data_IF_789430975339
#
_entry.id   IF_789430975339
#
_cell.length_a   1.000
_cell.length_b   1.000
_cell.length_c   1.000
_cell.angle_alpha   90.00
_cell.angle_beta   90.00
_cell.angle_gamma   90.00
#
_symmetry.space_group_name_H-M   'P 1'
#
loop_
_entity.id
_entity.type
_entity.pdbx_description
1 polymer ?
#
# COMPACT_ATOMS: atom_id res chain seq x y z
N UNK A 1 11.20 -46.02 -10.46
CA UNK A 1 10.17 -45.87 -9.62
C UNK A 1 10.02 -44.79 -9.40
N UNK A 2 8.37 -44.22 -10.08
CA UNK A 2 8.07 -42.84 -9.96
C UNK A 2 7.38 -42.20 -8.70
N UNK A 3 8.23 -41.07 -8.91
CA UNK A 3 7.72 -39.96 -7.64
C UNK A 3 6.99 -39.17 -7.61
N UNK A 4 6.31 -38.31 -6.58
CA UNK A 4 5.61 -37.32 -6.96
C UNK A 4 6.41 -36.07 -7.57
N UNK A 5 7.85 -35.44 -7.32
CA UNK A 5 8.38 -34.97 -7.54
C UNK A 5 9.04 -35.05 -8.85
N UNK A 6 9.30 -36.12 -9.31
CA UNK A 6 9.97 -36.37 -10.50
C UNK A 6 9.79 -35.11 -12.10
N UNK A 7 8.60 -35.26 -11.62
CA UNK A 7 7.99 -33.74 -13.58
C UNK A 7 8.11 -32.63 -12.51
N UNK A 8 7.88 -32.18 -11.12
CA UNK A 8 7.73 -30.40 -10.91
C UNK A 8 8.47 -29.83 -11.72
N UNK A 9 8.40 -28.45 -11.42
CA UNK A 9 9.75 -27.77 -12.14
C UNK A 9 10.53 -27.31 -11.59
N UNK A 10 11.68 -26.31 -12.25
CA UNK A 10 12.66 -25.56 -11.30
C UNK A 10 12.05 -24.83 -10.33
N UNK A 11 11.31 -24.12 -10.59
CA UNK A 11 10.96 -22.96 -9.86
C UNK A 11 10.28 -23.44 -8.26
N UNK A 12 9.56 -25.05 -8.25
CA UNK A 12 9.33 -26.01 -7.25
C UNK A 12 10.13 -26.39 -6.74
N UNK A 13 11.57 -26.45 -6.81
CA UNK A 13 12.67 -26.57 -5.80
C UNK A 13 13.98 -25.65 -5.25
N UNK A 14 13.69 -25.57 -4.66
CA UNK A 14 14.76 -24.72 -3.73
C UNK A 14 16.10 -24.41 -4.28
N UNK A 15 16.93 -25.65 -4.52
CA UNK A 15 18.27 -25.48 -5.08
C UNK A 15 18.52 -24.91 -6.26
N UNK A 16 16.77 -25.30 -7.44
CA UNK A 16 17.08 -24.78 -8.58
C UNK A 16 16.87 -23.27 -8.50
N UNK A 17 15.48 -22.98 -7.77
CA UNK A 17 14.70 -21.73 -8.32
C UNK A 17 15.36 -20.14 -6.90
N UNK A 18 16.48 -20.73 -5.80
CA UNK A 18 16.56 -19.97 -4.95
C UNK A 18 18.30 -19.65 -4.97
N UNK A 19 18.91 -21.32 -4.67
CA UNK A 19 20.28 -21.04 -4.18
C UNK A 19 21.35 -21.07 -5.47
N UNK A 20 20.84 -21.66 -6.42
CA UNK A 20 21.67 -21.69 -7.75
C UNK A 20 21.28 -20.13 -8.68
N UNK A 21 20.33 -19.19 -8.54
CA UNK A 21 20.01 -18.36 -8.86
C UNK A 21 20.86 -16.83 -8.24
N UNK A 22 21.69 -16.11 -8.97
CA UNK A 22 22.16 -15.05 -8.28
C UNK A 22 21.21 -14.20 -8.04
N UNK A 23 21.21 -13.67 -7.25
CA UNK A 23 20.50 -12.40 -6.12
C UNK A 23 19.36 -11.86 -6.56
N UNK A 24 19.90 -11.00 -7.91
CA UNK A 24 19.55 -9.44 -8.63
C UNK A 24 19.38 -10.71 -9.69
N UNK A 25 18.92 -11.63 -9.79
CA UNK A 25 18.35 -12.28 -10.98
C UNK A 25 16.90 -13.50 -10.75
N UNK A 26 16.95 -13.18 -9.19
CA UNK A 26 15.76 -13.93 -8.56
C UNK A 26 14.60 -13.12 -8.92
N UNK A 27 13.79 -14.15 -9.26
CA UNK A 27 12.18 -13.86 -10.05
C UNK A 27 11.30 -14.79 -9.50
N UNK A 28 10.52 -14.49 -8.49
CA UNK A 28 9.40 -15.83 -7.78
C UNK A 28 8.14 -15.66 -8.45
N UNK A 29 8.04 -14.88 -9.51
CA UNK A 29 6.86 -14.59 -10.12
C UNK A 29 6.94 -15.88 -11.44
N UNK A 30 5.76 -16.89 -11.68
CA UNK A 30 5.61 -18.03 -12.72
C UNK A 30 4.68 -17.63 -13.57
N UNK A 31 2.94 -17.72 -13.17
CA UNK A 31 2.22 -17.41 -14.26
C UNK A 31 1.08 -16.64 -13.69
N UNK A 32 1.11 -15.44 -13.85
CA UNK A 32 0.64 -13.90 -13.97
C UNK A 32 -0.86 -14.56 -14.08
N UNK A 33 -1.67 -14.22 -13.50
CA UNK A 33 -3.26 -14.09 -13.84
C UNK A 33 -3.36 -13.27 -15.07
N UNK A 34 -2.77 -11.80 -15.48
CA UNK A 34 -3.41 -11.15 -16.28
C UNK A 34 -1.71 -10.46 -16.56
N UNK A 35 -1.97 -9.30 -17.72
CA UNK A 35 -1.46 -8.48 -17.76
C UNK A 35 -1.70 -7.41 -18.04
N UNK A 36 -1.20 -6.09 -17.66
CA UNK A 36 -1.60 -4.72 -17.82
C UNK A 36 -0.81 -3.66 -18.96
N UNK A 37 -1.80 -3.46 -19.68
CA UNK A 37 -1.72 -2.82 -20.83
C UNK A 37 -1.23 -0.65 -20.95
N UNK A 38 -0.17 -1.04 -21.37
CA UNK A 38 -0.02 0.70 -21.24
C UNK A 38 -0.59 1.43 -20.98
N UNK A 39 -1.69 1.69 -21.77
CA UNK A 39 -2.78 2.36 -21.72
C UNK A 39 -4.09 2.36 -20.34
N UNK A 40 -4.07 1.49 -19.99
CA UNK A 40 -4.83 0.78 -18.63
C UNK A 40 -4.76 1.57 -17.43
N UNK A 41 -6.38 1.91 -17.31
CA UNK A 41 -6.01 2.95 -15.91
C UNK A 41 -5.59 2.25 -14.65
N UNK A 42 -4.27 2.41 -13.92
CA UNK A 42 -3.81 2.13 -13.20
C UNK A 42 -3.71 2.56 -12.02
N UNK A 43 -4.31 2.07 -10.93
CA UNK A 43 -4.33 3.17 -9.89
C UNK A 43 -4.10 2.18 -8.53
N UNK A 44 -3.32 2.41 -8.20
CA UNK A 44 -2.63 1.70 -6.39
C UNK A 44 -3.19 2.67 -5.32
N UNK A 45 -3.18 1.71 -4.07
CA UNK A 45 -3.55 1.99 -2.58
C UNK A 45 -2.98 1.59 -2.02
N UNK A 46 -2.70 1.76 -0.52
CA UNK A 46 -2.00 0.86 0.34
C UNK A 46 -1.10 1.35 1.28
N UNK A 47 0.03 0.45 1.82
CA UNK A 47 1.21 1.15 2.09
C UNK A 47 2.31 2.17 1.36
N UNK A 48 3.39 2.44 2.37
CA UNK A 48 4.28 3.50 1.44
C UNK A 48 4.80 2.50 0.75
N UNK A 49 5.04 1.42 1.00
CA UNK A 49 5.86 1.25 -0.34
C UNK A 49 5.19 0.87 -1.70
N UNK A 50 3.82 0.98 -1.59
CA UNK A 50 2.63 1.45 -2.54
C UNK A 50 3.44 2.53 -3.72
N UNK A 51 4.19 3.56 -2.87
CA UNK A 51 4.69 4.47 -3.44
C UNK A 51 5.28 4.41 -4.53
N UNK A 52 6.44 3.65 -4.24
CA UNK A 52 7.52 3.18 -4.85
C UNK A 52 7.18 2.62 -6.43
N UNK A 53 5.67 1.63 -6.44
CA UNK A 53 5.16 0.91 -7.62
C UNK A 53 4.41 2.42 -8.10
N UNK A 54 4.02 2.96 -7.36
CA UNK A 54 3.15 4.26 -8.32
C UNK A 54 3.84 5.31 -9.08
N UNK A 55 5.18 5.22 -8.68
CA UNK A 55 6.39 6.53 -9.64
C UNK A 55 6.77 5.76 -10.56
N UNK A 56 7.07 4.63 -10.27
CA UNK A 56 7.66 3.73 -11.24
C UNK A 56 6.48 3.38 -12.39
N UNK A 57 5.71 2.89 -12.58
CA UNK A 57 4.63 3.21 -13.25
C UNK A 57 4.50 4.38 -13.77
N UNK A 58 4.39 5.81 -13.38
CA UNK A 58 4.57 6.48 -13.67
C UNK A 58 5.56 6.86 -15.09
N UNK A 59 6.82 6.75 -14.02
CA UNK A 59 8.24 6.49 -14.76
C UNK A 59 8.01 5.57 -16.42
N UNK A 60 7.50 4.73 -16.28
CA UNK A 60 7.89 3.62 -17.37
C UNK A 60 6.93 4.06 -18.36
N UNK A 61 5.98 5.07 -18.33
CA UNK A 61 4.92 5.79 -19.40
C UNK A 61 3.30 5.02 -19.22
N UNK A 62 3.16 4.15 -18.07
CA UNK A 62 2.04 3.76 -18.12
C UNK A 62 0.61 4.71 -17.34
N UNK A 63 -0.48 4.78 -18.04
CA UNK A 63 -1.60 5.35 -17.92
C UNK A 63 -1.95 5.30 -15.91
N UNK A 64 -1.18 6.06 -15.30
CA UNK A 64 -1.08 6.47 -13.82
C UNK A 64 -2.60 7.05 -13.69
N UNK A 65 -3.73 6.35 -13.10
CA UNK A 65 -5.13 6.81 -13.23
C UNK A 65 -5.02 7.81 -11.85
N UNK A 66 -4.71 9.04 -11.89
CA UNK A 66 -4.96 10.19 -10.94
C UNK A 66 -6.57 10.73 -11.09
N UNK A 67 -7.22 10.60 -9.52
CA UNK A 67 -8.46 11.66 -9.57
C UNK A 67 -8.46 12.83 -8.98
N UNK A 68 -7.84 12.87 -7.65
CA UNK A 68 -7.67 13.93 -7.18
C UNK A 68 -6.23 14.87 -7.45
N UNK A 69 -6.51 15.68 -8.51
CA UNK A 69 -5.64 16.75 -9.56
C UNK A 69 -5.26 17.90 -8.51
N UNK A 70 -4.54 18.55 -8.56
CA UNK A 70 -4.37 20.01 -8.41
C UNK A 70 -3.31 20.40 -9.11
N UNK A 71 -3.75 20.47 -10.86
CA UNK A 71 -3.28 21.08 -12.12
C UNK A 71 -2.96 22.65 -11.86
N UNK A 72 -3.41 23.38 -10.80
CA UNK A 72 -3.13 24.99 -10.38
C UNK A 72 -2.33 25.06 -9.65
N UNK A 73 -1.74 23.69 -9.03
CA UNK A 73 -0.45 24.04 -7.90
C UNK A 73 0.43 24.02 -8.48
N UNK A 74 1.93 24.72 -8.30
CA UNK A 74 3.24 24.39 -8.60
C UNK A 74 3.06 22.49 -8.15
N UNK A 75 4.37 22.06 -8.60
CA UNK A 75 4.80 20.73 -8.30
C UNK A 75 5.56 20.20 -6.74
N UNK A 76 6.67 21.82 -6.17
CA UNK A 76 6.92 21.55 -5.04
C UNK A 76 5.45 21.68 -4.00
N UNK A 77 4.49 22.42 -4.29
CA UNK A 77 2.93 22.42 -3.49
C UNK A 77 2.32 20.95 -4.03
N UNK A 78 1.94 20.37 -4.67
CA UNK A 78 1.63 19.09 -4.93
C UNK A 78 2.48 18.26 -4.11
N UNK A 79 3.86 18.04 -4.34
CA UNK A 79 4.33 16.99 -3.93
C UNK A 79 4.15 17.50 -2.13
N UNK A 80 4.45 18.51 -1.36
CA UNK A 80 4.07 18.79 -0.19
C UNK A 80 2.92 18.46 0.32
N UNK A 81 1.62 18.66 -0.58
CA UNK A 81 0.43 18.19 0.02
C UNK A 81 0.02 16.74 -0.36
N UNK A 82 1.06 15.57 -0.94
CA UNK A 82 0.87 14.44 -0.99
C UNK A 82 -0.54 14.46 -2.75
N UNK A 83 -0.04 15.42 -3.69
CA UNK A 83 -0.61 15.27 -4.59
C UNK A 83 -0.07 13.70 -5.55
N UNK A 84 -0.68 13.26 -6.12
CA UNK A 84 0.01 12.24 -7.05
C UNK A 84 0.65 11.05 -6.44
N UNK A 85 1.05 11.29 -4.95
CA UNK A 85 1.62 10.06 -4.27
C UNK A 85 0.72 9.04 -4.49
N UNK A 86 -0.33 9.04 -4.86
CA UNK A 86 -1.71 7.84 -5.07
C UNK A 86 -2.55 8.18 -6.32
N UNK A 87 -3.75 7.43 -6.34
CA UNK A 87 -4.88 7.97 -6.71
C UNK A 87 -5.64 8.42 -6.54
N UNK A 88 -5.48 8.63 -5.73
CA UNK A 88 -6.84 9.56 -4.57
C UNK A 88 -5.69 10.17 -3.64
N UNK A 89 -5.93 11.45 -2.87
CA UNK A 89 -5.24 11.61 -1.60
C UNK A 89 -5.92 11.47 -0.39
N UNK A 90 -6.19 9.79 -0.19
CA UNK A 90 -6.31 9.32 0.88
C UNK A 90 -5.32 8.86 2.07
N UNK A 91 -3.60 9.60 1.82
CA UNK A 91 -3.05 9.30 2.13
C UNK A 91 -2.73 7.75 2.34
N UNK A 92 -1.43 7.25 3.19
CA UNK A 92 -1.70 5.65 3.24
C UNK A 92 -2.73 4.47 4.15
N UNK A 93 -3.14 3.73 3.38
CA UNK A 93 -4.49 3.07 3.64
C UNK A 93 -3.62 1.47 3.83
N UNK A 94 -2.62 1.59 5.73
CA UNK A 94 -2.41 0.61 6.41
C UNK A 94 -3.06 -0.96 6.58
N UNK A 95 -4.09 -0.80 6.62
CA UNK A 95 -5.44 -2.17 6.79
C UNK A 95 -6.62 -2.52 6.28
N UNK A 96 -7.15 -3.19 5.85
CA UNK A 96 -7.75 -3.87 5.16
C UNK A 96 -9.05 -3.07 5.67
N UNK A 97 -9.33 -2.94 6.78
CA UNK A 97 -10.80 -2.18 7.41
C UNK A 97 -10.40 -0.27 6.94
N UNK A 98 -9.69 0.25 6.88
CA UNK A 98 -9.13 1.22 6.52
C UNK A 98 -9.72 1.18 5.24
N UNK A 99 -9.04 0.68 3.76
CA UNK A 99 -9.58 0.47 2.72
C UNK A 99 -10.99 -0.24 2.67
N UNK A 100 -11.69 -0.76 3.11
CA UNK A 100 -13.33 -1.22 3.47
C UNK A 100 -14.05 0.21 3.76
N UNK A 101 -13.52 0.74 5.51
CA UNK A 101 -14.12 2.42 5.59
C UNK A 101 -14.40 2.86 4.30
N UNK A 102 -13.18 3.06 3.48
CA UNK A 102 -12.99 3.96 2.85
C UNK A 102 -14.24 4.01 1.28
N UNK A 103 -14.02 2.71 0.94
CA UNK A 103 -15.17 2.08 0.30
C UNK A 103 -16.67 2.67 0.98
N UNK A 104 -17.00 2.16 2.04
CA UNK A 104 -18.33 1.94 2.71
C UNK A 104 -18.74 3.78 2.62
N UNK A 105 -17.92 4.32 3.35
CA UNK A 105 -18.14 5.87 2.60
C UNK A 105 -18.71 6.49 1.71
N UNK A 106 -18.14 6.07 0.00
CA UNK A 106 -18.55 6.04 -1.04
C UNK A 106 -19.81 5.80 -1.39
N UNK A 107 -19.49 4.53 -0.98
CA UNK A 107 -20.96 3.58 -1.58
C UNK A 107 -22.43 3.36 -0.84
N UNK A 108 -21.35 3.15 0.69
CA UNK A 108 -22.50 2.80 1.79
C UNK A 108 -23.17 3.38 2.73
N UNK A 109 -22.98 5.00 2.27
CA UNK A 109 -23.21 6.17 3.07
C UNK A 109 -22.81 6.02 4.59
N UNK A 110 -21.55 5.64 4.53
CA UNK A 110 -20.98 5.47 6.09
C UNK A 110 -20.59 6.98 6.46
N UNK A 111 -21.26 7.33 7.93
CA UNK A 111 -20.59 8.52 8.16
C UNK A 111 -20.34 8.44 9.75
N UNK A 112 -18.55 8.55 9.83
CA UNK A 112 -17.78 8.88 11.18
C UNK A 112 -18.34 9.78 11.93
N UNK A 113 -18.28 9.01 13.14
CA UNK A 113 -18.05 10.31 14.26
C UNK A 113 -17.08 11.44 14.33
N UNK A 114 -16.07 11.29 14.39
CA UNK A 114 -15.06 11.72 14.02
C UNK A 114 -14.89 12.70 13.07
N UNK A 115 -15.16 13.48 12.88
CA UNK A 115 -15.04 14.38 11.51
C UNK A 115 -13.84 15.35 11.10
N UNK A 116 -13.34 15.60 12.18
CA UNK A 116 -11.83 16.29 12.59
C UNK A 116 -11.43 16.06 13.89
N UNK A 117 -10.09 16.87 13.87
CA UNK A 117 -8.98 16.26 14.93
C UNK A 117 -8.54 17.56 14.67
N UNK A 118 -8.21 18.13 16.27
CA UNK A 118 -7.64 19.67 16.59
C UNK A 118 -6.04 19.30 16.95
N UNK A 119 -5.66 20.27 15.85
CA UNK A 119 -4.03 19.91 16.37
C UNK A 119 -3.81 21.15 17.51
N UNK A 120 -2.42 21.40 17.91
CA UNK A 120 -2.14 22.39 18.82
C UNK A 120 -1.94 23.69 18.78
N UNK A 121 -1.54 23.80 17.36
CA UNK A 121 -1.50 25.19 16.67
C UNK A 121 -3.21 25.82 16.77
N UNK A 122 -4.17 25.09 16.58
CA UNK A 122 -5.54 25.14 16.71
C UNK A 122 -6.08 25.32 15.34
N UNK A 123 -5.28 24.56 14.01
CA UNK A 123 -6.33 24.43 13.24
C UNK A 123 -6.80 22.92 13.15
N UNK A 124 -7.41 22.56 12.52
CA UNK A 124 -8.14 21.57 12.27
C UNK A 124 -7.83 20.67 10.42
N UNK A 125 -7.78 18.91 11.24
CA UNK A 125 -7.20 17.85 10.08
C UNK A 125 -8.13 16.91 9.98
N UNK A 126 -8.49 15.78 8.93
CA UNK A 126 -9.08 14.83 8.45
C UNK A 126 -8.69 13.63 9.56
N UNK A 127 -8.76 13.49 10.19
CA UNK A 127 -8.58 11.78 11.45
C UNK A 127 -8.24 10.77 10.18
N UNK A 128 -8.72 10.82 9.32
CA UNK A 128 -8.16 9.21 8.33
C UNK A 128 -7.50 9.43 7.51
N UNK A 129 -6.86 10.55 7.11
CA UNK A 129 -5.27 11.21 6.77
C UNK A 129 -4.74 12.54 6.78
N UNK A 130 -4.61 12.09 8.15
CA UNK A 130 -4.48 13.81 9.21
C UNK A 130 -3.18 14.34 8.49
N UNK A 131 -2.18 14.03 7.93
CA UNK A 131 -0.59 14.26 7.14
C UNK A 131 -0.91 15.11 5.34
N UNK A 132 -2.08 14.95 4.85
CA UNK A 132 -2.72 14.96 3.80
C UNK A 132 -2.76 16.40 3.87
N UNK A 133 -3.23 17.26 4.83
CA UNK A 133 -3.17 18.65 4.74
C UNK A 133 -2.26 19.05 5.69
N UNK A 134 -1.14 20.24 5.19
CA UNK A 134 -0.05 20.15 6.11
C UNK A 134 -0.32 21.35 6.90
N UNK A 135 -1.04 22.30 6.33
CA UNK A 135 -1.29 23.83 7.02
C UNK A 135 -2.60 23.76 7.87
N UNK A 136 -2.92 22.36 7.38
CA UNK A 136 -4.52 22.25 8.23
C UNK A 136 -5.14 23.34 7.74
N UNK A 137 -6.76 23.15 8.67
CA UNK A 137 -7.96 23.94 8.17
C UNK A 137 -8.31 24.96 9.15
N UNK A 138 -9.02 26.17 8.47
CA UNK A 138 -9.46 26.63 9.89
C UNK A 138 -10.43 26.92 10.75
N UNK A 139 -11.15 25.72 10.44
CA UNK A 139 -12.39 25.35 10.92
C UNK A 139 -12.94 23.76 10.72
N UNK A 140 -13.75 23.35 11.21
CA UNK A 140 -14.30 21.67 11.01
C UNK A 140 -14.56 21.62 10.05
N UNK A 141 -15.43 22.31 9.55
CA UNK A 141 -16.55 22.65 7.55
C UNK A 141 -15.20 22.51 6.87
N UNK A 142 -14.05 22.86 6.99
CA UNK A 142 -13.30 23.01 6.38
C UNK A 142 -12.59 21.79 5.89
N UNK A 143 -12.31 21.38 6.99
CA UNK A 143 -12.47 19.59 6.93
C UNK A 143 -13.39 19.03 6.10
N UNK A 144 -14.55 18.89 6.53
CA UNK A 144 -15.91 18.09 6.28
C UNK A 144 -16.10 18.42 4.62
N UNK A 145 -15.88 19.73 4.05
CA UNK A 145 -15.41 19.78 2.51
C UNK A 145 -14.30 19.24 1.61
N UNK A 146 -13.36 19.55 2.13
CA UNK A 146 -12.03 18.83 1.88
C UNK A 146 -12.59 17.52 1.68
N UNK A 147 -13.31 16.84 2.30
CA UNK A 147 -13.54 15.20 2.72
C UNK A 147 -14.33 14.85 1.83
N UNK A 148 -15.06 15.46 1.46
CA UNK A 148 -16.62 15.81 0.28
C UNK A 148 -15.75 15.85 -0.84
N UNK A 149 -14.98 16.50 -1.54
CA UNK A 149 -14.07 16.09 -2.44
C UNK A 149 -13.28 15.61 -2.97
N UNK A 150 -12.58 15.04 -2.04
CA UNK A 150 -12.11 13.54 -2.03
C UNK A 150 -12.28 12.62 -1.88
N UNK A 151 -13.90 12.52 -1.50
CA UNK A 151 -14.95 11.08 -1.54
C UNK A 151 -14.73 11.05 -2.98
N UNK A 152 -14.93 12.05 -3.43
CA UNK A 152 -15.59 12.03 -5.18
C UNK A 152 -14.56 11.98 -5.84
N UNK A 153 -13.12 11.71 -5.78
CA UNK A 153 -12.18 11.56 -6.46
C UNK A 153 -12.25 10.04 -6.32
N UNK A 154 -11.98 9.70 -4.92
CA UNK A 154 -11.85 8.25 -4.54
C UNK A 154 -13.31 7.11 -5.11
N UNK A 155 -14.04 7.82 -5.29
CA UNK A 155 -15.40 7.38 -6.22
C UNK A 155 -15.17 6.95 -7.42
N UNK A 156 -14.49 7.59 -8.22
CA UNK A 156 -13.85 8.04 -9.81
C UNK A 156 -12.63 6.53 -9.66
N UNK A 157 -11.99 6.18 -8.60
CA UNK A 157 -10.76 5.52 -8.34
C UNK A 157 -11.52 4.32 -8.67
N UNK A 158 -12.51 3.89 -7.82
CA UNK A 158 -12.96 2.52 -8.04
C UNK A 158 -13.90 2.06 -8.98
N UNK A 159 -14.46 3.19 -9.77
CA UNK A 159 -15.53 3.19 -10.75
C UNK A 159 -14.84 2.69 -11.83
N UNK A 160 -13.40 3.41 -12.15
CA UNK A 160 -13.00 3.40 -13.19
C UNK A 160 -11.47 2.90 -13.80
N UNK A 161 -10.65 2.52 -12.55
CA UNK A 161 -9.82 1.79 -12.61
C UNK A 161 -9.71 0.73 -13.19
N UNK A 162 -8.90 0.02 -14.52
CA UNK A 162 -8.84 -1.13 -14.70
C UNK A 162 -7.90 -2.17 -13.72
N UNK A 163 -6.97 -1.79 -13.61
CA UNK A 163 -6.60 -2.46 -12.43
C UNK A 163 -6.40 -1.60 -11.08
N UNK A 164 -6.77 -1.97 -10.20
CA UNK A 164 -6.22 -1.83 -8.63
C UNK A 164 -5.18 -2.53 -8.03
N UNK A 165 -3.85 -2.29 -8.13
CA UNK A 165 -3.01 -2.57 -7.15
C UNK A 165 -2.71 -2.14 -5.58
N UNK A 166 -2.93 -3.04 -4.78
CA UNK A 166 -3.60 -2.89 -3.15
C UNK A 166 -2.37 -3.43 -2.31
N UNK A 167 -1.65 -2.59 -1.92
CA UNK A 167 -0.37 -3.27 -0.58
C UNK A 167 -0.93 -3.12 0.30
N UNK A 168 -0.95 -4.40 0.69
CA UNK A 168 -1.17 -5.14 2.31
C UNK A 168 -0.04 -4.25 3.57
N UNK A 169 -0.15 -3.37 4.36
CA UNK A 169 0.48 -2.79 5.29
C UNK A 169 0.81 -3.49 6.37
N UNK A 170 -0.32 -3.50 6.99
CA UNK A 170 -0.40 -3.58 8.73
C UNK A 170 -1.59 -4.52 9.35
N UNK A 171 -1.75 -4.79 10.60
CA UNK A 171 -2.63 -5.47 11.14
C UNK A 171 -3.28 -4.43 12.36
N UNK A 172 -2.38 -3.74 13.00
CA UNK A 172 -2.46 -2.80 13.88
C UNK A 172 -3.08 -1.47 13.71
N UNK A 173 -4.19 -1.14 14.66
CA UNK A 173 -4.80 0.10 14.05
C UNK A 173 -4.92 0.78 15.40
N UNK A 174 -5.65 1.81 15.36
CA UNK A 174 -6.40 2.36 16.46
C UNK A 174 -8.03 2.71 16.06
N UNK A 175 -8.86 1.68 17.10
CA UNK A 175 -10.15 2.00 16.61
C UNK A 175 -10.98 3.49 17.60
N UNK A 176 -12.07 3.71 17.20
CA UNK A 176 -12.92 4.81 18.23
C UNK A 176 -13.88 3.39 18.28
N UNK A 177 -14.63 3.34 19.99
CA UNK A 177 -15.25 2.92 19.99
C UNK A 177 -16.66 3.04 19.58
N UNK A 178 -16.79 4.46 19.71
CA UNK A 178 -18.07 4.79 19.24
C UNK A 178 -18.91 4.45 17.96
N UNK A 179 -17.77 3.74 17.03
CA UNK A 179 -19.00 3.56 15.53
C UNK A 179 -17.83 2.45 14.90
N UNK A 180 -16.54 1.93 15.54
CA UNK A 180 -15.98 1.00 14.76
C UNK A 180 -14.94 1.67 13.67
N UNK A 181 -14.86 2.74 14.18
CA UNK A 181 -13.57 3.52 12.47
C UNK A 181 -12.54 3.34 12.88
N UNK A 182 -11.49 2.84 12.25
CA UNK A 182 -10.19 2.82 12.50
C UNK A 182 -9.50 4.60 11.73
N UNK A 183 -8.17 4.14 12.03
CA UNK A 183 -7.46 5.99 12.15
C UNK A 183 -5.90 5.07 11.37
N UNK A 184 -5.13 5.98 10.63
CA UNK A 184 -3.77 5.63 9.87
C UNK A 184 -2.73 5.69 11.15
N UNK A 185 -3.27 6.39 12.02
CA UNK A 185 -2.08 7.15 13.70
C UNK A 185 -3.16 6.89 14.92
N UNK A 186 -2.62 6.78 15.71
CA UNK A 186 -3.16 6.81 17.00
C UNK A 186 -3.35 8.57 17.31
N UNK A 187 -4.95 8.58 17.61
CA UNK A 187 -5.09 9.67 18.32
C UNK A 187 -4.64 11.03 19.20
N UNK A 188 -3.42 12.03 18.77
CA UNK A 188 -2.62 12.43 19.63
C UNK A 188 -1.10 12.61 19.24
N UNK A 189 -0.92 11.54 18.34
CA UNK A 189 0.38 11.48 17.60
C UNK A 189 0.26 12.52 16.50
N UNK A 190 -0.52 12.88 15.86
CA UNK A 190 0.28 14.21 14.88
C UNK A 190 -1.19 15.04 15.13
N UNK A 191 -2.30 14.20 15.75
CA UNK A 191 -3.31 15.52 15.75
C UNK A 191 -4.50 14.68 16.91
N UNK A 192 -5.67 15.56 17.00
CA UNK A 192 -6.43 15.05 17.82
C UNK A 192 -6.13 14.75 19.59
N UNK A 193 -6.20 14.19 20.19
CA UNK A 193 -6.37 13.42 21.83
C UNK A 193 -6.54 12.01 21.96
N UNK A 194 -5.67 11.15 22.14
CA UNK A 194 -5.93 9.57 22.97
C UNK A 194 -7.24 10.16 24.08
N UNK A 195 -8.02 8.87 24.30
CA UNK A 195 -9.10 8.86 25.33
C UNK A 195 -9.22 6.90 25.36
N UNK A 196 -8.82 6.68 26.21
CA UNK A 196 -8.73 5.16 26.67
C UNK A 196 -10.56 4.73 26.75
N UNK A 197 -11.63 5.77 26.92
CA UNK A 197 -13.01 5.55 27.12
C UNK A 197 -13.45 5.38 25.62
N UNK A 198 -13.08 6.54 24.62
CA UNK A 198 -13.22 6.78 23.50
C UNK A 198 -12.53 5.85 22.44
N UNK A 199 -11.02 5.13 22.76
CA UNK A 199 -10.33 4.62 21.69
C UNK A 199 -9.66 3.42 22.36
N UNK A 200 -9.35 2.44 21.69
CA UNK A 200 -8.94 1.17 21.53
C UNK A 200 -7.54 1.00 20.67
N UNK A 201 -7.24 0.44 20.93
CA UNK A 201 -5.82 -0.66 20.23
C UNK A 201 -6.43 -1.66 20.05
N UNK A 202 -6.18 -2.33 18.63
CA UNK A 202 -6.57 -3.36 17.39
C UNK A 202 -5.51 -4.05 16.92
N UNK A 203 -5.59 -5.70 16.81
CA UNK A 203 -4.43 -6.11 15.91
C UNK A 203 -5.86 -7.39 15.19
N UNK A 204 -5.83 -6.86 14.15
CA UNK A 204 -6.38 -7.55 13.42
C UNK A 204 -6.04 -9.74 13.07
N UNK A 205 -6.89 -10.29 12.91
CA UNK A 205 -6.34 -11.49 12.66
C UNK A 205 -7.02 -12.12 11.49
N UNK A 206 -6.82 -13.32 10.97
CA UNK A 206 -6.90 -13.42 9.58
C UNK A 206 -8.16 -13.48 9.16
N UNK A 207 -9.08 -13.68 10.28
CA UNK A 207 -10.49 -13.84 9.42
C UNK A 207 -11.07 -12.58 9.56
N UNK A 208 -10.55 -11.47 10.12
CA UNK A 208 -11.35 -9.88 10.26
C UNK A 208 -10.23 -9.55 8.57
N UNK A 209 -9.25 -9.61 8.81
CA UNK A 209 -8.47 -9.49 7.35
C UNK A 209 -8.84 -9.58 6.07
N UNK A 210 -9.76 -11.07 6.46
CA UNK A 210 -10.10 -11.65 5.19
C UNK A 210 -11.77 -11.39 5.18
N UNK A 211 -12.50 -10.70 6.07
CA UNK A 211 -13.63 -10.35 5.69
C UNK A 211 -13.89 -8.82 5.20
N UNK A 212 -12.67 -7.94 5.68
CA UNK A 212 -12.67 -6.91 5.09
C UNK A 212 -12.23 -6.89 3.78
N UNK A 213 -10.91 -7.86 3.64
CA UNK A 213 -11.19 -7.38 1.89
C UNK A 213 -12.10 -8.17 1.10
N UNK A 214 -12.01 -9.50 1.77
CA UNK A 214 -13.40 -9.80 0.67
C UNK A 214 -14.86 -9.48 0.88
N UNK A 215 -15.00 -8.41 1.36
CA UNK A 215 -16.30 -7.75 1.43
C UNK A 215 -16.02 -6.51 0.31
N UNK A 216 -14.73 -5.90 0.08
CA UNK A 216 -13.79 -4.98 -0.77
C UNK A 216 -14.24 -5.23 -2.24
N UNK A 217 -13.73 -6.38 -2.07
CA UNK A 217 -13.52 -7.27 -3.47
C UNK A 217 -14.62 -7.51 -4.02
N UNK A 218 -15.87 -8.18 -3.36
CA UNK A 218 -16.95 -8.28 -3.74
C UNK A 218 -17.49 -7.03 -4.79
N UNK A 219 -17.57 -6.21 -3.54
CA UNK A 219 -18.23 -5.00 -3.93
C UNK A 219 -17.87 -4.07 -4.92
N UNK A 220 -16.44 -3.92 -4.68
CA UNK A 220 -15.68 -3.27 -6.30
C UNK A 220 -15.81 -4.04 -7.38
N UNK A 221 -16.14 -5.88 -7.39
CA UNK A 221 -16.32 -6.23 -8.22
C UNK A 221 -17.71 -5.78 -8.93
N UNK A 222 -19.12 -5.69 -8.46
CA UNK A 222 -20.28 -5.54 -8.34
C UNK A 222 -20.10 -4.27 -9.20
N UNK A 223 -19.59 -2.81 -9.02
CA UNK A 223 -19.43 -1.18 -9.45
C UNK A 223 -18.46 -1.48 -10.73
N UNK A 224 -17.62 -2.60 -10.58
CA UNK A 224 -16.68 -2.40 -11.79
C UNK A 224 -16.41 -3.43 -11.94
N UNK A 225 -17.01 -4.37 -12.97
CA UNK A 225 -17.00 -5.72 -13.45
C UNK A 225 -16.05 -6.13 -14.52
N UNK A 226 -15.29 -4.95 -14.91
CA UNK A 226 -13.95 -4.87 -15.59
C UNK A 226 -12.20 -4.65 -14.65
N UNK A 227 -12.71 -4.56 -13.68
CA UNK A 227 -11.20 -4.00 -12.61
C UNK A 227 -10.88 -5.74 -12.36
N UNK A 228 -9.55 -5.52 -12.26
CA UNK A 228 -7.92 -6.39 -12.20
C UNK A 228 -7.84 -6.02 -10.38
N UNK A 229 -7.60 -6.97 -9.89
CA UNK A 229 -7.13 -6.38 -8.58
C UNK A 229 -5.68 -7.03 -8.32
N UNK A 230 -4.35 -6.66 -8.09
CA UNK A 230 -2.82 -6.80 -7.86
C UNK A 230 -3.04 -6.30 -6.25
N UNK A 231 -2.93 -7.90 -5.50
CA UNK A 231 -2.53 -7.40 -4.18
C UNK A 231 -1.21 -7.88 -3.88
N UNK A 232 -0.30 -7.35 -2.78
CA UNK A 232 0.94 -7.34 -2.41
C UNK A 232 0.87 -7.11 -1.29
N UNK A 233 2.21 -8.14 -0.39
CA UNK A 233 2.34 -7.74 0.90
C UNK A 233 3.31 -6.71 0.90
N UNK A 234 3.75 -5.32 1.97
CA UNK A 234 4.58 -4.31 2.25
C UNK A 234 5.45 -4.97 2.59
N UNK A 235 7.09 -5.08 2.28
CA UNK A 235 8.12 -5.94 3.42
C UNK A 235 8.60 -4.90 3.97
N UNK A 236 8.46 -3.77 4.13
CA UNK A 236 8.31 -2.56 5.39
C UNK A 236 7.96 -3.19 6.75
N UNK A 237 9.35 -3.10 7.70
CA UNK A 237 8.61 -3.56 9.18
C UNK A 237 7.72 -2.66 9.54
N UNK A 238 7.09 -2.81 10.70
CA UNK A 238 6.11 -1.87 11.62
C UNK A 238 7.55 -0.83 12.18
N UNK A 239 7.27 0.07 12.58
CA UNK A 239 7.86 1.30 12.90
C UNK A 239 7.84 0.87 14.45
N UNK A 240 6.84 0.49 14.78
CA UNK A 240 6.35 0.52 16.29
C UNK A 240 4.84 -0.62 16.18
N UNK A 241 5.09 -1.51 17.65
CA UNK A 241 4.26 -2.06 18.07
C UNK A 241 3.44 -1.78 19.24
N UNK A 242 2.18 -1.59 19.61
CA UNK A 242 1.77 -1.11 21.33
C UNK A 242 1.37 -2.44 21.84
N UNK A 243 1.11 -3.78 21.15
CA UNK A 243 2.04 -5.23 21.78
C UNK A 243 2.77 -5.10 23.30
N UNK A 244 2.54 -5.45 23.95
CA UNK A 244 3.97 -5.75 24.87
C UNK A 244 4.81 -6.60 24.59
N UNK A 245 5.32 -6.61 23.82
CA UNK A 245 6.51 -7.09 22.94
C UNK A 245 7.13 -6.64 21.82
N UNK A 246 8.76 -7.44 21.39
CA UNK A 246 9.37 -7.44 20.25
C UNK A 246 8.72 -6.87 18.89
N UNK A 247 8.80 -5.60 18.37
CA UNK A 247 8.01 -4.87 17.35
C UNK A 247 8.42 -6.08 16.33
N UNK A 248 9.71 -6.83 16.17
CA UNK A 248 9.68 -7.52 15.37
C UNK A 248 9.07 -8.72 15.32
N UNK A 249 8.95 -9.19 16.27
CA UNK A 249 7.31 -10.15 16.69
C UNK A 249 6.35 -10.09 15.84
N UNK A 250 6.05 -8.87 16.61
CA UNK A 250 4.70 -8.38 15.99
C UNK A 250 4.84 -7.88 14.30
N UNK A 251 5.86 -7.17 14.01
CA UNK A 251 5.92 -7.41 12.31
C UNK A 251 5.99 -8.89 11.68
N UNK A 252 6.43 -9.55 12.46
CA UNK A 252 6.60 -11.29 11.62
C UNK A 252 5.09 -11.46 11.51
N UNK A 253 4.31 -11.37 12.65
CA UNK A 253 2.80 -11.71 12.98
C UNK A 253 1.83 -11.00 12.02
N UNK A 254 1.98 -9.48 11.74
CA UNK A 254 1.19 -8.96 10.64
C UNK A 254 1.72 -9.24 9.55
N UNK A 255 2.91 -9.28 9.16
CA UNK A 255 3.59 -9.92 7.34
C UNK A 255 2.76 -11.13 7.40
N UNK A 256 2.75 -12.27 8.36
CA UNK A 256 2.38 -13.51 8.13
C UNK A 256 0.57 -13.56 7.52
N UNK A 257 -0.49 -12.80 8.59
CA UNK A 257 -1.32 -13.02 8.57
C UNK A 257 -1.66 -12.14 7.11
N UNK A 258 -1.34 -10.73 7.03
CA UNK A 258 -1.18 -10.52 5.60
C UNK A 258 -1.30 -11.32 4.09
N UNK A 259 0.04 -12.28 4.44
CA UNK A 259 0.00 -13.10 3.45
C UNK A 259 -0.55 -13.97 2.99
N UNK A 260 -1.21 -14.65 4.53
CA UNK A 260 -1.78 -15.65 4.61
C UNK A 260 -3.48 -15.02 3.50
N UNK A 261 -3.82 -14.24 3.90
CA UNK A 261 -4.98 -13.55 3.64
C UNK A 261 -4.99 -13.35 2.38
N UNK A 262 -3.89 -12.48 1.55
CA UNK A 262 -3.84 -12.78 0.17
C UNK A 262 -3.30 -13.92 -0.42
N UNK A 263 -3.17 -15.21 0.62
CA UNK A 263 -2.81 -16.50 -0.67
C UNK A 263 -5.03 -16.73 -0.95
N UNK A 264 -5.18 -16.57 0.33
CA UNK A 264 -6.89 -17.08 0.07
C UNK A 264 -7.79 -16.43 -0.75
N UNK A 265 -7.18 -15.18 -1.00
CA UNK A 265 -8.04 -14.67 -1.95
C UNK A 265 -7.93 -15.15 -3.10
N UNK A 266 -6.75 -15.67 -3.80
CA UNK A 266 -6.28 -16.38 -5.01
C UNK A 266 -7.44 -16.89 -5.77
N UNK A 267 -7.68 -18.40 -4.86
CA UNK A 267 -9.00 -19.49 -5.45
C UNK A 267 -9.99 -18.52 -4.87
N UNK A 268 -10.42 -17.34 -4.78
CA UNK A 268 -12.15 -17.12 -4.65
C UNK A 268 -12.09 -16.14 -5.56
N UNK A 269 -11.45 -15.68 -6.14
CA UNK A 269 -11.40 -14.14 -6.90
C UNK A 269 -10.39 -14.60 -8.29
N UNK A 270 -11.05 -14.69 -9.22
CA UNK A 270 -10.25 -15.56 -10.53
C UNK A 270 -9.48 -13.98 -11.03
N UNK A 271 -9.96 -12.72 -10.95
CA UNK A 271 -9.67 -11.62 -10.91
C UNK A 271 -8.40 -10.52 -10.40
N UNK A 272 -8.21 -11.64 -9.24
CA UNK A 272 -7.13 -11.23 -8.29
C UNK A 272 -6.14 -12.35 -8.32
N UNK A 273 -4.70 -11.37 -8.33
CA UNK A 273 -3.69 -11.56 -8.07
C UNK A 273 -2.44 -11.53 -7.37
N UNK A 274 -1.90 -12.34 -7.34
CA UNK A 274 -0.76 -11.76 -6.13
C UNK A 274 0.87 -11.12 -6.50
N UNK A 275 1.38 -10.53 -6.39
CA UNK A 275 2.65 -9.90 -6.66
C UNK A 275 3.72 -9.98 -5.73
N UNK A 276 4.90 -11.30 -5.50
CA UNK A 276 5.42 -11.27 -4.59
C UNK A 276 6.91 -10.50 -3.80
N UNK A 277 6.76 -8.99 -4.05
CA UNK A 277 7.30 -8.02 -3.58
C UNK A 277 8.02 -8.35 -2.08
N UNK A 278 6.99 -8.97 -1.16
CA UNK A 278 7.13 -8.75 0.11
C UNK A 278 8.94 -10.35 -0.16
N UNK A 279 8.87 -11.08 -0.99
CA UNK A 279 9.64 -12.41 -0.66
C UNK A 279 10.42 -11.78 -1.75
N UNK A 280 10.60 -11.11 -3.05
CA UNK A 280 11.60 -10.62 -3.28
C UNK A 280 12.66 -9.98 -2.32
N UNK A 281 11.91 -9.43 -1.49
CA UNK A 281 12.71 -7.92 -1.08
C UNK A 281 13.32 -8.91 0.74
N UNK A 282 12.30 -9.58 1.61
CA UNK A 282 12.58 -10.63 2.57
C UNK A 282 13.11 -11.58 2.89
N UNK A 283 13.23 -11.93 1.22
CA UNK A 283 13.78 -13.63 0.90
C UNK A 283 15.37 -13.84 1.86
N UNK A 284 15.80 -14.48 2.78
CA UNK A 284 16.84 -15.07 2.91
C UNK A 284 18.25 -14.99 1.84
N UNK A 285 17.80 -15.22 1.01
CA UNK A 285 18.83 -16.01 -0.48
C UNK A 285 19.41 -13.90 -0.35
N UNK A 286 18.52 -12.77 -0.16
CA UNK A 286 19.33 -11.56 -0.39
C UNK A 286 19.97 -11.25 0.91
N UNK A 287 20.28 -11.70 2.27
CA UNK A 287 20.87 -11.21 3.07
C UNK A 287 20.68 -10.24 4.08
N UNK A 288 19.60 -9.43 3.95
CA UNK A 288 19.06 -8.09 4.13
C UNK A 288 19.72 -6.82 3.17
N UNK A 289 20.16 -7.00 2.07
CA UNK A 289 20.89 -6.34 0.97
C UNK A 289 19.76 -5.43 0.45
N UNK A 290 18.49 -5.13 0.83
CA UNK A 290 17.40 -4.60 -0.06
C UNK A 290 17.14 -3.46 0.98
N UNK A 291 17.49 -3.31 2.08
CA UNK A 291 17.11 -2.84 3.41
C UNK A 291 18.46 -1.78 3.70
N UNK A 292 17.82 -0.43 3.52
CA UNK A 292 18.74 0.42 4.17
C UNK A 292 19.30 0.40 5.61
N UNK A 293 20.57 0.92 5.88
CA UNK A 293 21.14 0.78 7.14
C UNK A 293 20.16 0.53 8.30
N UNK A 294 19.08 0.64 8.57
CA UNK A 294 18.27 1.26 9.63
C UNK A 294 17.29 -0.53 9.49
N UNK A 295 17.81 -1.23 8.48
CA UNK A 295 17.15 -2.62 8.35
C UNK A 295 15.44 -2.69 7.95
N UNK A 296 14.92 -1.22 7.91
CA UNK A 296 13.11 -1.31 7.30
C UNK A 296 12.77 -0.72 5.94
N UNK A 297 13.67 0.33 5.62
CA UNK A 297 13.37 1.64 4.92
C UNK A 297 13.99 0.53 3.43
N UNK A 298 13.43 0.32 2.69
CA UNK A 298 13.67 -0.56 1.41
C UNK A 298 14.52 0.28 0.49
N UNK A 299 15.69 0.17 -0.05
CA UNK A 299 16.50 0.93 -0.63
C UNK A 299 16.80 0.93 -2.19
N UNK A 300 17.08 1.71 -2.73
CA UNK A 300 16.83 1.91 -4.19
C UNK A 300 17.31 0.50 -4.92
N UNK A 301 18.15 -0.02 -4.75
CA UNK A 301 18.14 -1.57 -5.64
C UNK A 301 17.08 -2.51 -5.32
N UNK A 302 16.74 -2.44 -3.77
CA UNK A 302 15.13 -3.81 -3.74
C UNK A 302 14.12 -2.95 -4.43
N UNK A 303 13.94 -1.73 -4.66
CA UNK A 303 12.76 -1.02 -5.49
C UNK A 303 13.02 -1.32 -6.53
N UNK A 304 14.01 -1.01 -7.09
CA UNK A 304 14.70 -1.58 -8.91
C UNK A 304 14.69 -3.19 -9.13
N UNK A 305 14.97 -4.02 -7.88
CA UNK A 305 14.54 -5.33 -7.87
C UNK A 305 13.35 -5.67 -8.72
N UNK A 306 12.38 -5.55 -7.41
CA UNK A 306 10.74 -5.64 -7.19
C UNK A 306 10.02 -5.00 -8.76
N UNK A 307 10.96 -3.69 -9.05
CA UNK A 307 10.06 -2.56 -10.43
C UNK A 307 10.16 -4.00 -11.50
N UNK A 308 12.07 -4.12 -11.79
CA UNK A 308 12.41 -4.91 -12.91
C UNK A 308 11.23 -6.66 -13.08
N UNK A 309 10.93 -7.24 -11.59
CA UNK A 309 10.12 -8.34 -11.94
C UNK A 309 8.78 -8.21 -12.21
N UNK A 310 8.07 -6.82 -11.59
CA UNK A 310 6.75 -6.31 -12.05
C UNK A 310 6.77 -6.16 -13.19
N UNK A 311 7.70 -5.74 -13.74
CA UNK A 311 7.62 -4.91 -15.23
C UNK A 311 7.70 -5.95 -16.29
N UNK A 312 8.41 -7.12 -15.77
CA UNK A 312 8.47 -8.16 -16.65
C UNK A 312 8.12 -9.30 -16.75
N UNK A 313 7.35 -9.12 -15.51
CA UNK A 313 5.86 -10.52 -15.60
C UNK A 313 4.26 -9.21 -15.70
N UNK A 314 3.64 -8.88 -15.10
CA UNK A 314 2.79 -7.96 -15.55
C UNK A 314 2.27 -7.13 -16.48
N UNK A 315 3.48 -6.25 -17.13
CA UNK A 315 3.26 -5.50 -18.06
C UNK A 315 3.05 -6.14 -19.48
N UNK A 316 2.19 -6.09 -20.19
CA UNK A 316 1.93 -6.10 -21.49
C UNK A 316 2.92 -5.64 -22.57
N UNK A 317 3.39 -6.64 -23.79
CA UNK A 317 4.48 -5.55 -24.59
C UNK A 317 5.63 -4.56 -24.48
N UNK A 318 6.57 -5.11 -23.60
CA UNK A 318 7.72 -3.96 -23.44
C UNK A 318 8.37 -4.60 -24.54
N UNK A 319 8.32 -3.98 -26.07
CA UNK A 319 10.03 -4.79 -26.72
C UNK A 319 10.87 -4.34 -25.62
N UNK A 320 11.63 -5.32 -25.90
CA UNK A 320 12.60 -5.28 -25.13
C UNK A 320 13.54 -4.58 -25.55
N UNK A 321 14.31 -3.20 -24.36
CA UNK A 321 15.08 -2.28 -24.78
C UNK A 321 16.11 -2.85 -25.92
N UNK A 322 15.75 -3.07 -27.10
CA UNK A 322 16.73 -2.88 -27.72
C UNK A 322 18.66 -2.19 -27.62
N UNK A 323 18.14 -0.97 -26.90
CA UNK A 323 18.83 -0.70 -26.12
C UNK A 323 19.10 -1.09 -24.70
N UNK A 324 21.20 -1.78 -24.52
CA UNK A 324 21.37 -2.18 -23.30
C UNK A 324 20.79 -1.51 -22.00
N UNK A 325 19.82 -2.05 -20.86
CA UNK A 325 19.56 -1.10 -20.10
C UNK A 325 20.52 0.29 -20.12
N UNK A 326 20.82 1.18 -19.59
CA UNK A 326 21.37 2.27 -19.73
C UNK A 326 22.08 1.93 -17.94
N UNK A 327 22.39 2.11 -17.54
CA UNK A 327 23.11 2.24 -16.29
C UNK A 327 21.89 3.55 -16.12
N UNK A 328 21.26 3.01 -14.71
CA UNK A 328 19.98 3.82 -14.11
C UNK A 328 21.25 4.84 -13.49
N UNK A 329 20.96 6.42 -13.85
CA UNK A 329 21.49 7.49 -13.24
C UNK A 329 21.27 7.18 -11.68
N UNK A 330 22.60 7.43 -11.01
CA UNK A 330 22.35 7.35 -10.00
C UNK A 330 20.98 7.90 -9.24
N UNK A 331 20.68 7.51 -8.13
CA UNK A 331 19.26 7.94 -7.83
C UNK A 331 19.57 9.11 -7.15
N UNK A 332 18.92 10.58 -7.77
CA UNK A 332 18.82 11.66 -8.01
C UNK A 332 18.10 11.73 -6.01
N UNK A 333 18.06 12.63 -5.44
CA UNK A 333 17.66 12.68 -4.12
C UNK A 333 16.11 12.28 -3.90
N UNK A 334 15.26 12.02 -5.00
CA UNK A 334 13.82 11.85 -4.98
C UNK A 334 13.52 10.52 -4.38
N UNK A 335 14.15 9.88 -4.35
CA UNK A 335 14.12 8.50 -3.48
C UNK A 335 14.16 8.37 -2.19
N UNK A 336 14.17 9.72 -1.37
CA UNK A 336 14.13 9.61 -0.04
C UNK A 336 12.94 9.98 0.27
N UNK A 337 12.11 10.56 -0.36
CA UNK A 337 10.57 11.39 0.26
C UNK A 337 9.62 10.15 -0.18
N UNK A 338 9.25 8.83 0.54
CA UNK A 338 8.40 8.28 1.19
C UNK A 338 7.90 8.90 2.36
N UNK A 339 6.47 9.18 1.73
CA UNK A 339 5.48 9.40 3.13
C UNK A 339 5.03 8.14 3.70
N UNK A 340 5.98 8.29 5.01
CA UNK A 340 5.00 7.22 5.97
C UNK A 340 4.30 8.35 6.97
N UNK A 341 3.20 7.90 7.77
CA UNK A 341 2.70 8.76 8.78
C UNK A 341 3.33 7.99 10.00
N UNK A 342 3.30 6.63 9.93
CA UNK A 342 4.14 6.26 11.19
C UNK A 342 5.63 6.52 11.75
N UNK A 343 6.56 7.47 10.59
CA UNK A 343 7.29 8.51 11.20
C UNK A 343 7.64 9.27 12.16
N UNK A 344 6.20 9.70 12.61
CA UNK A 344 6.04 10.73 13.64
C UNK A 344 5.58 9.74 14.84
N UNK A 345 5.36 8.25 14.95
CA UNK A 345 5.54 7.85 16.07
C UNK A 345 6.71 8.34 16.90
N UNK A 346 7.86 7.66 15.72
CA UNK A 346 9.29 7.63 16.57
C UNK A 346 9.86 9.02 16.67
N UNK A 347 9.58 9.83 16.34
CA UNK A 347 9.34 11.36 16.33
C UNK A 347 9.24 12.13 18.21
N UNK A 348 8.34 11.03 18.49
CA UNK A 348 7.59 11.39 19.71
C UNK A 348 8.56 10.62 21.02
N UNK A 349 9.74 9.78 20.61
CA UNK A 349 10.50 9.76 21.21
C UNK A 349 12.46 9.69 21.04
N UNK A 350 12.95 11.04 21.12
CA UNK A 350 14.27 10.96 20.56
C UNK A 350 15.39 10.09 21.11
#
# INVERSE_FOLDING_TARGET
MTNPYSGIKDYQLWRRSVARVETHLFDPVVTPRFKIDRNSKVATAGSCFAQHISRQIQRIGFHYFITERADHLNEAERARRNFGVFSARYGNIYTARQLRQLFEEVFDARRPVEKAWRRKDGKFVDPYRPQIEPDGYDTEEGVIEARRAHLAAVRSVFLECDVLVFTLGLTEAWRSKADGSVFPLAPGVSAGSFDPEVHEFINFNVEEVERDLTFVLRRLKEINPRVKVLLTVSPVPLVATYEDRSVLVSTTYSKSVLRVVAEQMLPRFDWVDYFPSYEIITGSYAGGLYYEDDYREVNHLGVAHVMRCFVRNYVAHVEAPTEKFAPLAPPQEEYQHVVCDEREIEMLRP
#
